data_IF_330117848605
#
_entry.id   IF_330117848605
#
_cell.length_a   1.000
_cell.length_b   1.000
_cell.length_c   1.000
_cell.angle_alpha   90.00
_cell.angle_beta   90.00
_cell.angle_gamma   90.00
#
_symmetry.space_group_name_H-M   'P 1'
#
loop_
_entity.id
_entity.type
_entity.pdbx_description
1 polymer ?
#
# COMPACT_ATOMS: atom_id res chain seq x y z
N UNK A 1 6.98 4.96 -10.17
CA UNK A 1 5.87 5.04 -9.44
C UNK A 1 4.76 4.05 -9.92
N UNK A 2 4.16 2.97 -8.93
CA UNK A 2 3.63 2.18 -8.64
C UNK A 2 2.33 2.12 -7.97
N UNK A 3 1.01 1.69 -8.95
CA UNK A 3 0.04 2.62 -8.16
C UNK A 3 -1.13 1.18 -8.62
N UNK A 4 -1.37 0.46 -6.91
CA UNK A 4 -2.30 -0.61 -6.81
C UNK A 4 -3.36 0.06 -6.63
N UNK A 5 -4.49 -0.22 -7.56
CA UNK A 5 -5.79 -0.10 -6.72
C UNK A 5 -6.34 -1.45 -6.02
N UNK A 6 -6.35 -1.82 -4.50
CA UNK A 6 -7.36 -2.65 -4.19
C UNK A 6 -8.87 -2.60 -3.45
N UNK A 7 -9.45 -3.50 -4.46
CA UNK A 7 -10.78 -3.38 -4.00
C UNK A 7 -10.73 -4.50 -2.85
N UNK A 8 -12.09 -3.23 -1.87
CA UNK A 8 -11.99 -4.25 -0.86
C UNK A 8 -13.34 -4.40 -0.72
N UNK A 9 -13.91 -5.27 0.31
CA UNK A 9 -15.84 -5.28 0.73
C UNK A 9 -16.41 -4.33 1.42
N UNK A 10 -15.54 -3.44 2.19
CA UNK A 10 -15.38 -2.44 2.85
C UNK A 10 -14.29 -1.79 3.33
N UNK A 11 -14.58 -0.41 3.34
CA UNK A 11 -13.49 0.09 4.38
C UNK A 11 -12.84 0.50 5.46
N UNK A 12 -14.06 0.07 6.05
CA UNK A 12 -14.30 0.25 7.40
C UNK A 12 -13.13 -0.56 7.88
N UNK A 13 -12.37 0.25 8.65
CA UNK A 13 -11.27 -0.24 9.92
C UNK A 13 -9.68 -0.50 9.11
N UNK A 14 -9.75 -0.12 8.08
CA UNK A 14 -8.37 -0.30 7.17
C UNK A 14 -7.15 0.23 7.88
N UNK A 15 -7.55 1.49 8.72
CA UNK A 15 -6.39 2.28 8.95
C UNK A 15 -6.20 1.56 10.22
N UNK A 16 -7.04 0.50 10.56
CA UNK A 16 -6.70 -0.10 12.23
C UNK A 16 -6.10 -1.52 11.43
N UNK A 17 -5.81 -1.97 10.33
CA UNK A 17 -5.57 -3.42 10.01
C UNK A 17 -3.97 -3.43 10.14
N UNK A 18 -3.60 -4.06 11.48
CA UNK A 18 -1.90 -4.43 11.68
C UNK A 18 -1.05 -5.08 10.82
N UNK A 19 -1.66 -5.58 9.93
CA UNK A 19 -1.01 -6.80 9.09
C UNK A 19 -0.29 -5.14 8.10
N UNK A 20 -1.80 -4.36 7.44
CA UNK A 20 -1.56 -3.31 6.62
C UNK A 20 -0.63 -2.09 6.95
N UNK A 21 -0.79 -1.99 8.38
CA UNK A 21 0.22 -0.94 8.79
C UNK A 21 1.80 -1.54 9.60
N UNK A 22 1.70 -2.91 9.50
CA UNK A 22 3.01 -3.52 9.60
C UNK A 22 4.13 -3.63 8.74
N UNK A 23 3.40 -4.02 7.01
CA UNK A 23 4.02 -3.99 6.13
C UNK A 23 4.15 -2.92 5.68
N UNK A 24 3.19 -1.55 5.78
CA UNK A 24 3.84 -0.37 5.07
C UNK A 24 4.88 0.00 5.89
N UNK A 25 5.18 0.13 7.15
CA UNK A 25 6.65 0.46 8.19
C UNK A 25 7.37 -0.83 7.27
N UNK A 26 7.33 -1.70 7.23
CA UNK A 26 8.49 -2.53 6.83
C UNK A 26 8.56 -2.01 5.28
N UNK A 27 7.87 -1.88 4.45
CA UNK A 27 7.97 -1.31 3.00
C UNK A 27 8.67 -0.09 3.08
N UNK A 28 8.45 1.38 3.93
CA UNK A 28 9.23 2.52 4.18
C UNK A 28 10.38 2.22 4.58
N UNK A 29 10.55 1.27 5.55
CA UNK A 29 12.06 1.16 5.89
C UNK A 29 13.26 0.70 5.10
N UNK A 30 12.21 -0.08 4.22
CA UNK A 30 13.57 -0.60 3.17
C UNK A 30 13.69 0.15 1.60
N UNK A 31 12.70 0.94 1.60
CA UNK A 31 12.75 2.37 0.40
C UNK A 31 13.71 3.42 0.94
N UNK A 32 13.94 3.85 2.82
CA UNK A 32 14.17 4.27 3.28
C UNK A 32 14.27 6.35 2.65
N UNK A 33 15.09 7.20 2.00
CA UNK A 33 14.93 8.25 1.99
C UNK A 33 15.09 8.53 0.35
N UNK A 34 15.24 7.40 -0.42
CA UNK A 34 15.07 6.86 -1.70
C UNK A 34 13.41 6.48 -2.61
N UNK A 35 12.49 6.56 -1.53
CA UNK A 35 11.16 6.00 -1.69
C UNK A 35 9.98 6.41 -1.02
N UNK A 36 8.91 6.29 -1.16
CA UNK A 36 7.92 6.62 -0.17
C UNK A 36 6.38 5.69 -0.58
N UNK A 37 5.79 5.21 0.65
CA UNK A 37 4.90 4.26 0.34
C UNK A 37 3.11 5.39 0.68
N UNK A 38 2.40 5.39 0.32
CA UNK A 38 1.59 6.07 0.24
C UNK A 38 0.26 5.48 0.06
N UNK A 39 -0.51 5.61 1.14
CA UNK A 39 -1.98 4.74 1.49
C UNK A 39 -3.28 5.35 1.45
N UNK A 40 -4.15 5.07 0.40
CA UNK A 40 -5.41 6.60 0.43
C UNK A 40 -6.83 5.58 0.06
N UNK A 41 -7.93 6.00 0.97
CA UNK A 41 -8.48 5.60 0.49
C UNK A 41 -9.81 6.53 -0.37
N UNK A 42 -10.41 5.50 -1.57
CA UNK A 42 -11.14 6.10 -2.26
C UNK A 42 -11.97 7.05 -2.00
N UNK A 43 -12.89 8.58 -2.56
CA UNK A 43 -13.91 8.98 -1.55
C UNK A 43 -15.79 8.05 -1.93
N UNK A 44 -15.56 7.61 -2.84
CA UNK A 44 -16.61 7.26 -3.70
C UNK A 44 -16.57 5.04 -4.17
N UNK A 45 -15.63 4.56 -3.73
CA UNK A 45 -15.90 3.48 -3.70
C UNK A 45 -14.59 2.76 -2.74
N UNK A 46 -15.38 1.34 -2.32
CA UNK A 46 -14.27 0.80 -1.56
C UNK A 46 -13.23 0.01 -1.52
N UNK A 47 -12.54 0.91 -2.40
CA UNK A 47 -11.23 0.73 -3.20
C UNK A 47 -10.22 1.68 -2.05
N UNK A 48 -8.80 0.78 -1.98
CA UNK A 48 -7.71 1.10 -1.22
C UNK A 48 -6.79 1.64 -2.52
N UNK A 49 -6.11 2.90 -2.44
CA UNK A 49 -5.05 3.40 -3.12
C UNK A 49 -3.89 3.15 -2.72
N UNK A 50 -3.11 2.29 -3.34
CA UNK A 50 -1.46 1.91 -2.52
C UNK A 50 -0.53 2.28 -4.04
N UNK A 51 -0.20 3.32 -3.54
CA UNK A 51 1.38 3.88 -4.25
C UNK A 51 2.78 3.38 -3.75
N UNK A 52 3.44 3.14 -4.59
CA UNK A 52 4.78 3.04 -3.94
C UNK A 52 5.96 3.93 -5.02
N UNK A 53 6.06 4.58 -4.87
CA UNK A 53 7.76 5.21 -5.07
C UNK A 53 9.06 5.50 -5.29
N UNK A 54 9.64 4.83 -6.09
CA UNK A 54 11.10 4.53 -6.26
C UNK A 54 11.48 4.61 -7.05
N UNK A 55 13.51 4.37 -7.31
CA UNK A 55 14.33 4.51 -8.64
C UNK A 55 13.98 3.53 -9.05
N UNK A 56 13.54 1.71 -9.04
CA UNK A 56 13.41 0.83 -9.34
C UNK A 56 12.19 0.09 -9.32
N UNK A 57 11.60 0.47 -10.40
CA UNK A 57 10.15 -0.09 -10.74
C UNK A 57 9.98 -1.24 -10.47
N UNK A 58 10.63 -2.13 -10.32
CA UNK A 58 10.21 -3.49 -9.50
C UNK A 58 10.16 -3.85 -8.46
N UNK A 59 10.96 -3.25 -7.75
CA UNK A 59 10.82 -3.15 -6.26
C UNK A 59 9.60 -2.27 -5.96
N UNK A 60 9.25 -1.45 -6.72
CA UNK A 60 7.88 -0.74 -6.43
C UNK A 60 6.92 -1.30 -6.79
N UNK A 61 6.48 -2.61 -7.48
CA UNK A 61 5.70 -2.94 -8.11
C UNK A 61 5.88 -4.00 -6.97
N UNK A 62 6.57 -5.03 -6.31
CA UNK A 62 6.83 -5.87 -5.40
C UNK A 62 6.38 -5.51 -4.25
N UNK A 63 6.91 -4.21 -3.79
CA UNK A 63 6.27 -3.32 -2.33
C UNK A 63 4.78 -3.29 -2.90
N UNK A 64 4.11 -2.71 -3.90
CA UNK A 64 2.74 -2.15 -3.62
C UNK A 64 2.15 -3.36 -3.66
N UNK A 65 2.28 -4.73 -4.55
CA UNK A 65 1.69 -5.93 -4.44
C UNK A 65 1.78 -6.76 -3.40
N UNK A 66 2.41 -6.72 -2.54
CA UNK A 66 2.68 -7.00 -1.24
C UNK A 66 1.70 -6.16 -0.07
N UNK A 67 1.64 -5.02 -0.60
CA UNK A 67 0.92 -4.42 0.57
C UNK A 67 -0.48 -4.55 0.21
N UNK A 68 -0.61 -4.94 -1.14
CA UNK A 68 -2.30 -5.09 -1.57
C UNK A 68 -2.95 -6.46 -0.78
N UNK A 69 -1.90 -7.18 -0.55
CA UNK A 69 -2.14 -8.69 0.30
C UNK A 69 -2.49 -8.48 1.19
N UNK A 70 -1.22 -7.31 2.24
CA UNK A 70 -1.89 -7.35 3.23
C UNK A 70 -3.54 -6.64 3.49
N UNK A 71 -3.49 -5.82 2.63
CA UNK A 71 -4.83 -5.11 2.93
C UNK A 71 -5.86 -6.14 2.57
N UNK A 72 -5.52 -7.30 1.91
CA UNK A 72 -7.26 -8.14 1.83
C UNK A 72 -7.08 -8.84 2.75
N UNK A 73 -6.16 -9.60 3.31
CA UNK A 73 -6.31 -9.98 4.56
C UNK A 73 -6.14 -9.78 5.77
#
# INVERSE_FOLDING_TARGET
QTLVNVRLASLAGWQDNPRLARRRDEAQAELGSEGRVLIRASGTEPVLRVMVESADAGRSRKLAESLAEAARG
#
